data_IF_456247273771
#
_entry.id   IF_456247273771
#
_cell.length_a   1.000
_cell.length_b   1.000
_cell.length_c   1.000
_cell.angle_alpha   90.00
_cell.angle_beta   90.00
_cell.angle_gamma   90.00
#
_symmetry.space_group_name_H-M   'P 1'
#
loop_
_entity.id
_entity.type
_entity.pdbx_description
1 polymer ?
#
# COMPACT_ATOMS: atom_id res chain seq x y z
N UNK A 1 -4.43 -28.57 -3.32
CA UNK A 1 -4.65 -29.14 -4.00
C UNK A 1 -6.22 -29.94 -4.42
N UNK A 2 -6.89 -29.22 -5.23
CA UNK A 2 -8.37 -29.43 -5.25
C UNK A 2 -8.33 -31.01 -6.16
N UNK A 3 -9.75 -31.34 -5.93
CA UNK A 3 -9.87 -32.16 -6.62
C UNK A 3 -10.04 -32.77 -8.33
N UNK A 4 -10.19 -31.61 -8.32
CA UNK A 4 -9.76 -31.17 -10.15
C UNK A 4 -8.38 -31.81 -10.09
N UNK A 5 -7.62 -31.00 -9.65
CA UNK A 5 -6.34 -31.23 -10.47
C UNK A 5 -5.49 -33.15 -10.36
N UNK A 6 -6.58 -33.40 -9.38
CA UNK A 6 -6.13 -34.73 -9.06
C UNK A 6 -6.54 -36.05 -10.15
N UNK A 7 -8.10 -35.40 -10.36
CA UNK A 7 -8.40 -36.35 -11.34
C UNK A 7 -7.46 -35.93 -12.71
N UNK A 8 -7.36 -34.64 -12.85
CA UNK A 8 -6.69 -34.61 -14.43
C UNK A 8 -5.12 -35.40 -14.48
N UNK A 9 -4.09 -35.26 -13.27
CA UNK A 9 -3.38 -36.00 -12.89
C UNK A 9 -3.65 -37.66 -13.32
N UNK A 10 -4.68 -38.03 -13.13
CA UNK A 10 -4.80 -39.69 -13.17
C UNK A 10 -5.20 -40.02 -14.38
N UNK A 11 -6.22 -39.05 -14.94
CA UNK A 11 -6.46 -39.18 -15.89
C UNK A 11 -5.16 -39.22 -17.15
N UNK A 12 -4.12 -38.05 -17.19
CA UNK A 12 -2.96 -38.04 -17.98
C UNK A 12 -1.97 -39.19 -17.79
N UNK A 13 -1.97 -40.34 -16.73
CA UNK A 13 -1.14 -41.05 -16.38
C UNK A 13 -1.29 -42.22 -17.13
N UNK A 14 -3.18 -42.64 -17.25
CA UNK A 14 -3.42 -43.31 -18.08
C UNK A 14 -3.72 -43.08 -19.57
N UNK A 15 -3.69 -41.91 -20.04
CA UNK A 15 -3.55 -41.65 -21.30
C UNK A 15 -2.03 -42.09 -21.98
N UNK A 16 -1.03 -41.72 -21.13
CA UNK A 16 0.78 -41.17 -21.42
C UNK A 16 0.64 -42.97 -21.58
N UNK A 17 0.51 -44.32 -20.84
CA UNK A 17 1.03 -45.25 -20.46
C UNK A 17 0.69 -46.03 -21.87
N UNK A 18 -1.13 -45.79 -22.03
CA UNK A 18 -1.70 -46.47 -22.88
C UNK A 18 -1.19 -45.95 -24.30
N UNK A 19 -0.94 -44.65 -24.60
CA UNK A 19 0.14 -44.17 -26.10
C UNK A 19 1.12 -44.66 -26.22
N UNK A 20 2.01 -44.92 -25.14
CA UNK A 20 3.19 -45.61 -25.19
C UNK A 20 3.43 -46.96 -25.58
N UNK A 21 2.32 -47.38 -25.45
CA UNK A 21 2.63 -49.22 -25.30
C UNK A 21 2.13 -49.37 -27.10
N UNK A 22 0.96 -48.19 -27.26
CA UNK A 22 0.25 -48.49 -28.46
C UNK A 22 0.95 -47.63 -29.78
N UNK A 23 2.17 -47.27 -29.42
CA UNK A 23 3.08 -46.31 -30.48
C UNK A 23 3.89 -47.24 -31.38
N UNK A 24 3.22 -47.91 -32.80
CA UNK A 24 3.75 -48.51 -33.62
C UNK A 24 4.54 -47.55 -34.47
N UNK A 25 4.93 -46.35 -34.28
CA UNK A 25 5.56 -45.34 -34.96
C UNK A 25 7.05 -45.02 -34.34
N UNK A 26 8.43 -44.84 -34.56
CA UNK A 26 8.95 -43.82 -33.97
C UNK A 26 9.12 -42.35 -34.04
N UNK A 27 8.14 -42.19 -34.75
CA UNK A 27 7.32 -40.42 -34.48
C UNK A 27 6.90 -40.27 -33.54
N UNK A 28 5.51 -41.44 -33.65
CA UNK A 28 4.51 -41.34 -32.31
C UNK A 28 5.70 -41.99 -30.79
N UNK A 29 6.29 -42.36 -30.91
CA UNK A 29 7.19 -43.10 -29.82
C UNK A 29 7.70 -41.64 -29.68
N UNK A 30 8.54 -40.97 -30.12
CA UNK A 30 9.57 -39.45 -29.93
C UNK A 30 8.50 -38.78 -29.30
N UNK A 31 6.88 -38.38 -29.77
CA UNK A 31 5.99 -37.47 -29.08
C UNK A 31 5.83 -37.50 -27.51
N UNK A 32 5.73 -39.15 -27.62
CA UNK A 32 5.19 -39.70 -26.27
C UNK A 32 6.15 -39.37 -25.42
N UNK A 33 7.56 -39.69 -25.90
CA UNK A 33 8.49 -39.07 -24.93
C UNK A 33 8.90 -37.57 -24.34
N UNK A 34 8.51 -37.13 -25.40
CA UNK A 34 8.56 -35.62 -25.19
C UNK A 34 7.77 -35.03 -24.44
N UNK A 35 6.44 -35.52 -24.73
CA UNK A 35 4.88 -35.58 -23.51
C UNK A 35 5.31 -36.02 -21.97
N UNK A 36 5.98 -37.03 -22.16
CA UNK A 36 6.34 -37.49 -20.55
C UNK A 36 7.43 -36.40 -19.98
N UNK A 37 8.11 -36.04 -20.49
CA UNK A 37 10.06 -35.31 -20.46
C UNK A 37 8.95 -33.88 -20.37
N UNK A 38 7.76 -33.01 -21.03
CA UNK A 38 6.97 -31.81 -20.61
C UNK A 38 6.73 -32.11 -19.36
N UNK A 39 5.54 -32.70 -18.96
CA UNK A 39 4.93 -33.12 -18.12
C UNK A 39 5.86 -33.33 -16.93
N UNK A 40 6.92 -33.98 -16.66
CA UNK A 40 8.16 -33.87 -15.33
C UNK A 40 8.33 -32.66 -15.33
N UNK A 41 8.65 -31.75 -16.22
CA UNK A 41 9.16 -30.39 -15.72
C UNK A 41 8.21 -29.47 -15.31
N UNK A 42 6.95 -30.22 -16.15
CA UNK A 42 6.09 -29.07 -15.36
C UNK A 42 5.80 -29.43 -13.69
N UNK A 43 5.24 -30.69 -13.72
CA UNK A 43 5.40 -30.95 -12.10
C UNK A 43 6.57 -30.62 -10.79
N UNK A 44 8.10 -30.23 -11.47
CA UNK A 44 9.17 -29.86 -10.93
C UNK A 44 8.98 -28.46 -10.19
N UNK A 45 8.42 -27.53 -12.03
CA UNK A 45 8.37 -26.21 -11.62
C UNK A 45 7.41 -26.18 -10.29
N UNK A 46 6.40 -26.77 -10.64
CA UNK A 46 4.61 -26.24 -9.70
C UNK A 46 5.38 -26.52 -8.25
N UNK A 47 5.63 -27.65 -8.06
CA UNK A 47 6.34 -27.97 -6.65
C UNK A 47 7.38 -27.49 -6.02
N UNK A 48 8.65 -26.78 -6.86
CA UNK A 48 9.26 -25.90 -6.62
C UNK A 48 8.79 -24.42 -6.08
N UNK A 49 7.67 -24.28 -7.20
CA UNK A 49 6.95 -22.92 -6.21
C UNK A 49 5.98 -23.14 -4.81
N UNK A 50 5.65 -24.46 -4.94
CA UNK A 50 4.76 -24.31 -3.36
C UNK A 50 5.68 -24.31 -2.38
N UNK A 51 7.25 -24.88 -2.71
CA UNK A 51 8.13 -25.52 -1.82
C UNK A 51 8.41 -23.97 -1.36
N UNK A 52 9.11 -23.28 -2.40
CA UNK A 52 9.60 -21.49 -1.90
C UNK A 52 7.95 -21.11 -1.41
N UNK A 53 6.88 -21.00 -1.55
CA UNK A 53 5.71 -20.97 -0.76
C UNK A 53 5.49 -21.07 0.33
N UNK A 54 5.85 -22.33 0.97
CA UNK A 54 6.08 -23.11 2.36
C UNK A 54 7.37 -22.38 2.97
N UNK A 55 8.37 -22.52 2.51
CA UNK A 55 9.57 -22.27 3.22
C UNK A 55 9.36 -20.81 3.84
N UNK A 56 9.19 -19.89 2.85
CA UNK A 56 9.22 -18.49 2.71
C UNK A 56 8.34 -17.95 3.50
N UNK A 57 7.32 -19.33 4.18
CA UNK A 57 6.48 -18.27 5.10
C UNK A 57 5.37 -17.35 5.01
N UNK A 58 4.65 -17.44 3.76
CA UNK A 58 3.55 -16.86 3.62
C UNK A 58 2.67 -16.45 4.87
N UNK A 59 2.81 -16.26 5.63
CA UNK A 59 1.90 -15.91 7.24
C UNK A 59 1.00 -15.19 6.53
N UNK A 60 -0.28 -16.05 5.75
CA UNK A 60 -1.12 -15.66 5.23
C UNK A 60 -2.28 -15.33 6.43
N UNK A 61 -2.05 -14.04 6.86
CA UNK A 61 -2.85 -13.74 9.09
C UNK A 61 -4.51 -13.78 7.84
N UNK A 62 -4.89 -14.49 8.28
CA UNK A 62 -6.51 -14.30 8.39
C UNK A 62 -6.97 -13.53 9.78
N UNK A 63 -6.74 -12.09 9.02
CA UNK A 63 -7.80 -11.16 9.61
C UNK A 63 -9.04 -11.68 9.81
N UNK A 64 -9.52 -12.34 10.87
CA UNK A 64 -10.64 -12.36 11.92
C UNK A 64 -11.21 -11.35 11.94
N UNK A 65 -11.84 -10.61 12.06
CA UNK A 65 -12.76 -9.12 12.40
C UNK A 65 -12.93 -9.83 13.53
N UNK A 66 -12.89 -10.42 14.76
CA UNK A 66 -13.63 -10.67 16.17
C UNK A 66 -14.11 -9.17 16.70
N UNK A 67 -14.83 -9.05 16.26
CA UNK A 67 -15.99 -7.99 17.54
C UNK A 67 -15.89 -8.05 18.78
N UNK A 68 -14.89 -8.40 19.32
CA UNK A 68 -14.64 -8.52 20.95
C UNK A 68 -14.89 -6.83 21.31
N UNK A 69 -15.45 -6.88 22.57
CA UNK A 69 -15.15 -5.70 22.77
C UNK A 69 -13.94 -5.14 23.73
N UNK A 70 -13.22 -4.46 22.72
CA UNK A 70 -11.84 -3.50 23.50
C UNK A 70 -11.96 -2.89 24.03
N UNK A 71 -11.06 -2.55 24.89
CA UNK A 71 -10.79 -1.49 26.10
C UNK A 71 -10.60 -0.45 25.31
N UNK A 72 -11.39 0.85 25.57
CA UNK A 72 -11.21 2.29 25.18
C UNK A 72 -9.88 2.48 25.10
N UNK A 73 -9.24 2.76 24.16
CA UNK A 73 -7.79 3.06 24.03
C UNK A 73 -7.49 4.48 24.32
N UNK A 74 -6.35 4.62 25.07
CA UNK A 74 -6.35 6.01 26.23
C UNK A 74 -6.37 6.98 24.91
N UNK A 75 -7.14 7.59 25.16
CA UNK A 75 -7.01 9.22 24.17
C UNK A 75 -6.23 10.22 24.61
N UNK A 76 -5.13 10.73 24.10
CA UNK A 76 -4.26 11.78 24.06
C UNK A 76 -4.84 13.04 23.58
N UNK A 77 -4.98 13.82 24.51
CA UNK A 77 -5.35 15.18 24.00
C UNK A 77 -4.58 16.15 24.59
N UNK A 78 -3.52 17.10 23.54
CA UNK A 78 -2.47 18.20 23.92
C UNK A 78 -3.29 19.12 23.49
N UNK A 79 -2.85 20.19 24.20
CA UNK A 79 -3.22 20.99 23.75
C UNK A 79 -2.30 21.81 23.04
N UNK A 80 -2.51 22.79 21.63
CA UNK A 80 -1.50 23.49 20.66
C UNK A 80 -0.82 24.34 21.59
N UNK A 81 -1.14 24.83 22.55
CA UNK A 81 -0.18 26.08 23.08
C UNK A 81 0.25 25.34 23.79
N UNK A 82 1.53 25.25 24.07
CA UNK A 82 3.00 24.73 24.90
C UNK A 82 3.27 25.00 26.16
N UNK A 83 2.34 26.46 26.40
CA UNK A 83 2.87 27.49 27.84
C UNK A 83 1.04 28.04 27.80
N UNK A 84 0.89 28.08 28.82
CA UNK A 84 0.07 29.03 29.51
C UNK A 84 0.67 30.55 30.23
N UNK A 85 -0.35 31.38 29.08
CA UNK A 85 0.45 32.80 28.95
C UNK A 85 0.92 33.67 30.75
N UNK A 86 -0.09 32.94 31.68
CA UNK A 86 0.11 33.87 32.92
C UNK A 86 1.17 32.73 33.75
N UNK A 87 1.42 31.83 33.29
CA UNK A 87 2.56 30.96 33.84
C UNK A 87 3.81 31.50 33.25
N UNK A 88 3.78 31.43 32.01
CA UNK A 88 5.17 31.99 31.03
C UNK A 88 5.58 32.64 31.72
N UNK A 89 4.69 33.99 31.91
CA UNK A 89 5.02 35.66 32.71
C UNK A 89 5.78 34.86 33.87
N UNK A 90 5.51 34.20 34.69
CA UNK A 90 6.57 33.86 35.83
C UNK A 90 7.98 33.34 35.86
N UNK A 91 8.25 33.04 34.38
CA UNK A 91 9.56 32.80 34.16
C UNK A 91 10.37 33.56 33.16
N UNK A 92 11.52 34.44 33.80
CA UNK A 92 11.59 35.60 32.99
C UNK A 92 12.36 35.73 31.95
N UNK A 93 13.04 34.62 31.61
CA UNK A 93 12.97 34.04 29.93
C UNK A 93 11.94 34.06 29.39
N UNK A 94 10.91 33.18 29.82
CA UNK A 94 9.82 32.75 29.09
C UNK A 94 8.75 34.04 28.72
N UNK A 95 8.64 34.90 29.56
CA UNK A 95 8.27 36.15 29.71
C UNK A 95 8.68 37.22 28.28
N UNK A 96 9.74 37.51 28.44
CA UNK A 96 10.39 38.22 27.06
C UNK A 96 10.26 37.33 25.76
N UNK A 97 10.24 36.65 25.68
CA UNK A 97 10.36 35.01 24.22
C UNK A 97 8.71 35.67 23.97
N UNK A 98 8.07 35.23 24.71
CA UNK A 98 6.59 35.51 24.56
C UNK A 98 6.19 36.92 24.12
N UNK A 99 6.94 38.04 24.68
CA UNK A 99 6.46 39.62 24.14
C UNK A 99 7.31 40.17 22.76
N UNK A 100 7.86 39.31 22.25
CA UNK A 100 9.18 39.00 21.23
C UNK A 100 7.96 38.74 20.41
N UNK A 101 7.79 37.72 20.66
CA UNK A 101 7.54 36.80 20.01
C UNK A 101 5.70 37.59 19.14
N UNK A 102 4.95 38.08 20.04
CA UNK A 102 3.35 38.38 20.14
C UNK A 102 4.09 39.93 19.27
N UNK A 103 4.84 40.50 19.54
CA UNK A 103 4.80 41.84 18.41
C UNK A 103 5.67 41.25 17.30
N UNK A 104 6.52 40.27 16.72
CA UNK A 104 6.58 39.77 15.55
C UNK A 104 5.11 39.20 14.75
N UNK A 105 4.78 38.25 15.68
CA UNK A 105 3.51 38.11 15.16
C UNK A 105 2.23 38.85 14.55
N UNK A 106 2.45 40.06 15.39
CA UNK A 106 1.29 41.15 14.78
C UNK A 106 1.75 41.81 13.77
N UNK A 107 3.39 42.14 13.53
CA UNK A 107 3.99 42.75 12.19
C UNK A 107 3.71 41.79 11.12
N UNK A 108 3.79 40.18 11.15
CA UNK A 108 3.70 39.14 10.39
C UNK A 108 1.87 39.30 9.76
N UNK A 109 1.30 39.25 10.73
CA UNK A 109 -0.03 39.66 10.67
C UNK A 109 -0.58 40.54 9.57
N UNK A 110 -0.44 42.02 10.13
CA UNK A 110 -0.37 42.96 9.38
C UNK A 110 0.12 43.20 8.10
N UNK A 111 1.15 42.54 8.12
CA UNK A 111 2.10 42.50 6.89
C UNK A 111 1.49 41.78 5.62
N UNK A 112 0.87 40.25 6.05
CA UNK A 112 0.08 39.10 4.97
C UNK A 112 -0.98 39.96 5.13
N UNK A 113 -2.04 40.40 6.13
CA UNK A 113 -3.09 41.11 5.43
C UNK A 113 -3.20 42.25 4.48
N UNK A 114 -2.31 43.02 4.48
CA UNK A 114 -1.55 44.00 3.32
C UNK A 114 -1.33 43.14 2.05
N UNK A 115 -0.55 42.23 2.35
CA UNK A 115 -0.19 42.03 0.97
C UNK A 115 -1.80 41.04 0.46
N UNK A 116 -2.40 40.57 0.83
CA UNK A 116 -3.77 40.07 0.78
C UNK A 116 -4.19 40.96 -0.05
N UNK A 117 -5.02 42.45 0.69
CA UNK A 117 -4.99 43.28 -0.07
C UNK A 117 -4.76 43.89 -0.98
N UNK A 118 -3.45 44.39 -1.28
CA UNK A 118 -3.02 44.42 -2.39
C UNK A 118 -3.03 43.31 -4.15
N UNK A 119 -2.69 42.11 -3.37
CA UNK A 119 -2.89 41.07 -4.25
C UNK A 119 -4.58 40.56 -5.18
N UNK A 120 -5.51 40.98 -4.05
CA UNK A 120 -6.96 41.14 -4.10
C UNK A 120 -7.09 42.46 -4.98
N UNK A 121 -6.80 43.72 -5.05
CA UNK A 121 -6.81 44.97 -6.22
C UNK A 121 -6.11 44.53 -7.46
N UNK A 122 -5.09 43.96 -7.03
CA UNK A 122 -4.13 43.70 -8.31
C UNK A 122 -4.78 42.48 -9.59
N UNK A 123 -5.99 41.78 -8.80
CA UNK A 123 -6.37 40.95 -9.31
C UNK A 123 -8.06 41.86 -10.47
N UNK A 124 -8.51 42.57 -9.54
CA UNK A 124 -9.41 43.22 -10.25
C UNK A 124 -9.36 44.19 -11.65
N UNK A 125 -8.03 44.22 -11.59
CA UNK A 125 -7.29 44.98 -12.94
C UNK A 125 -7.10 44.41 -14.20
N UNK A 126 -7.03 43.09 -13.96
CA UNK A 126 -6.86 42.07 -14.57
C UNK A 126 -7.85 41.54 -15.57
N UNK A 127 -8.92 41.28 -14.73
CA UNK A 127 -9.97 40.53 -14.82
C UNK A 127 -10.92 41.40 -16.25
N UNK A 128 -11.06 42.79 -15.86
CA UNK A 128 -11.72 43.17 -17.23
C UNK A 128 -10.96 43.34 -17.90
N UNK A 129 -9.65 42.81 -18.63
CA UNK A 129 -9.49 42.97 -19.93
C UNK A 129 -9.64 41.88 -21.10
N UNK A 130 -10.05 40.86 -20.00
CA UNK A 130 -10.23 39.53 -20.66
C UNK A 130 -11.95 39.24 -21.51
N UNK A 131 -12.66 39.99 -21.75
CA UNK A 131 -13.98 39.61 -22.30
C UNK A 131 -14.49 41.14 -23.35
N UNK A 132 -13.34 41.03 -24.35
CA UNK A 132 -13.98 42.07 -25.56
C UNK A 132 -13.13 41.27 -26.28
N UNK A 133 -14.02 40.64 -26.80
CA UNK A 133 -14.18 40.07 -28.41
C UNK A 133 -15.13 38.86 -28.53
#
# INVERSE_FOLDING_TARGET
MTRSSLLIAQKFSIIQVQGFINARNKLTALLWILALIASMSFMITQTGSLFKGFFFANKRTMVKLKSSELPFPAVTFCNLNPFKKNEAKKVPILATIMEVAQSVGSKISNARKKRQSLAATTRQSATVKCCEN
#
